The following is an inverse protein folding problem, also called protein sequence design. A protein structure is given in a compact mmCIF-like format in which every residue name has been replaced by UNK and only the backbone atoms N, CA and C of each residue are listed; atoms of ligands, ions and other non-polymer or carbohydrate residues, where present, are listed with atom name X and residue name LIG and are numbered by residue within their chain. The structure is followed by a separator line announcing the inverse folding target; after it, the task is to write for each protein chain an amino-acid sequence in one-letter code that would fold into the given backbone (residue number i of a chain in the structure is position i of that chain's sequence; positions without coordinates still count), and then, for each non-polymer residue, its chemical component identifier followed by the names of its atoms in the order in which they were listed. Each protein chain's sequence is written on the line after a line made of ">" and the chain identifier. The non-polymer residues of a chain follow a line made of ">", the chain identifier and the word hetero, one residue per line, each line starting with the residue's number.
data_IF_947195619626
#
_entry.id   IF_947195619626
#
_cell.length_a   1.000
_cell.length_b   1.000
_cell.length_c   1.000
_cell.angle_alpha   90.00
_cell.angle_beta   90.00
_cell.angle_gamma   90.00
#
_symmetry.space_group_name_H-M   'P 1'
#
loop_
_entity.id
_entity.type
_entity.pdbx_description
1 polymer ?
#
# COMPACT_ATOMS: atom_id res chain seq x y z
N UNK A 1 -4.38 -14.49 16.05
CA UNK A 1 -4.44 -13.27 16.92
C UNK A 1 -5.41 -12.17 16.04
N UNK A 2 -6.32 -11.15 16.88
CA UNK A 2 -7.15 -10.62 16.32
C UNK A 2 -7.01 -9.19 16.10
N UNK A 3 -6.95 -8.09 14.95
CA UNK A 3 -6.59 -6.92 15.03
C UNK A 3 -6.64 -6.22 16.36
N UNK A 4 -7.78 -6.12 16.73
CA UNK A 4 -8.17 -5.67 18.20
C UNK A 4 -7.43 -6.18 18.98
N UNK A 5 -6.47 -7.03 19.62
CA UNK A 5 -5.77 -7.87 20.39
C UNK A 5 -4.19 -7.50 20.13
N UNK A 6 -3.56 -7.01 18.34
CA UNK A 6 -2.84 -6.66 18.38
C UNK A 6 -2.84 -4.82 18.30
N UNK A 7 -3.54 -4.23 19.14
CA UNK A 7 -3.51 -2.74 19.39
C UNK A 7 -3.68 -1.87 17.50
N UNK A 8 -3.64 -2.50 17.03
CA UNK A 8 -3.44 -1.79 15.25
C UNK A 8 -5.13 -0.88 15.81
N UNK A 9 -6.06 -0.91 16.36
CA UNK A 9 -7.20 0.12 16.07
C UNK A 9 -6.68 1.13 17.20
N UNK A 10 -5.50 1.37 18.13
CA UNK A 10 -5.86 2.67 19.18
C UNK A 10 -6.09 4.19 18.60
N UNK A 11 -6.29 4.74 19.63
CA UNK A 11 -6.54 6.25 18.57
C UNK A 11 -7.58 6.42 17.56
N UNK A 12 -7.89 5.65 17.18
CA UNK A 12 -8.73 5.82 15.57
C UNK A 12 -9.67 7.00 16.15
N UNK A 13 -9.87 7.83 15.14
CA UNK A 13 -9.33 7.36 13.70
C UNK A 13 -7.95 8.22 13.62
N UNK A 14 -7.31 8.95 14.37
CA UNK A 14 -6.20 10.08 14.10
C UNK A 14 -4.84 9.46 13.26
N UNK A 15 -4.23 10.11 12.73
CA UNK A 15 -3.59 9.97 11.57
C UNK A 15 -3.66 9.19 10.59
N UNK A 16 -5.49 8.32 10.71
CA UNK A 16 -5.60 7.66 9.52
C UNK A 16 -6.22 8.19 8.04
N UNK A 17 -5.95 7.90 6.66
CA UNK A 17 -6.32 8.04 5.52
C UNK A 17 -6.58 7.02 4.47
N UNK A 18 -7.54 7.38 3.72
CA UNK A 18 -7.59 6.86 2.66
C UNK A 18 -7.64 7.85 1.48
N UNK A 19 -6.58 7.74 0.43
CA UNK A 19 -6.15 8.57 -0.67
C UNK A 19 -6.55 7.94 -2.24
N UNK A 20 -7.74 8.58 -2.90
CA UNK A 20 -8.35 7.79 -4.19
C UNK A 20 -8.16 9.08 -5.03
N UNK A 21 -7.28 8.47 -6.44
CA UNK A 21 -7.20 9.63 -7.36
C UNK A 21 -8.20 9.78 -8.37
N UNK A 22 -8.50 10.59 -8.83
CA UNK A 22 -9.67 11.12 -9.70
C UNK A 22 -10.30 9.88 -10.88
N UNK A 23 -9.14 9.10 -10.82
CA UNK A 23 -9.92 7.87 -11.68
C UNK A 23 -10.35 6.78 -11.14
N UNK A 24 -11.03 6.81 -9.58
CA UNK A 24 -11.01 6.01 -8.60
C UNK A 24 -10.29 4.36 -9.47
N UNK A 25 -9.07 4.15 -9.60
CA UNK A 25 -8.53 3.44 -9.82
C UNK A 25 -6.92 3.08 -9.13
N UNK A 26 -6.86 4.00 -8.44
CA UNK A 26 -5.55 3.90 -7.54
C UNK A 26 -6.15 4.49 -6.22
N UNK A 27 -5.72 2.92 -4.92
CA UNK A 27 -6.34 3.47 -4.26
C UNK A 27 -5.02 3.40 -2.60
N UNK A 28 -4.45 4.46 -2.09
CA UNK A 28 -3.85 4.11 -0.65
C UNK A 28 -4.45 4.10 0.76
N UNK A 29 -4.54 3.26 1.44
CA UNK A 29 -5.07 2.87 2.76
C UNK A 29 -3.64 3.51 3.79
N UNK A 30 -4.05 4.41 4.69
CA UNK A 30 -2.77 5.07 5.57
C UNK A 30 -2.92 4.69 7.04
N UNK A 31 -1.69 4.34 7.41
CA UNK A 31 -2.00 3.86 8.92
C UNK A 31 -3.42 2.70 9.38
N UNK A 32 -4.13 1.84 8.60
CA UNK A 32 -4.91 1.04 8.82
C UNK A 32 -4.39 -0.18 9.81
N UNK A 33 -3.12 -0.98 9.16
CA UNK A 33 -2.57 -2.07 9.75
C UNK A 33 -1.47 -1.44 9.58
N UNK A 34 -0.63 -1.42 8.50
CA UNK A 34 0.57 -1.05 7.97
C UNK A 34 0.43 0.21 7.67
N UNK A 35 1.39 0.97 7.55
CA UNK A 35 2.02 2.23 7.79
C UNK A 35 1.25 2.28 5.61
N UNK A 36 1.44 1.74 4.87
CA UNK A 36 0.99 2.07 3.61
C UNK A 36 -0.06 0.75 2.93
N UNK A 37 -0.62 0.54 2.71
CA UNK A 37 -1.31 -0.53 1.29
C UNK A 37 -1.84 0.71 0.24
N UNK A 38 -1.37 0.03 -0.85
CA UNK A 38 -1.20 0.56 -2.12
C UNK A 38 -2.01 -0.60 -2.75
N UNK A 39 -3.26 -0.08 -3.79
CA UNK A 39 -4.25 -0.68 -4.52
C UNK A 39 -4.28 -0.12 -5.89
N UNK A 40 -4.43 -0.94 -6.85
CA UNK A 40 -4.03 -0.91 -8.22
C UNK A 40 -5.85 -1.83 -8.52
N UNK A 41 -6.70 -0.91 -8.91
CA UNK A 41 -8.20 -1.62 -9.06
C UNK A 41 -8.63 -1.15 -10.88
N UNK A 42 -9.34 -2.15 -11.18
CA UNK A 42 -9.99 -1.53 -12.39
C UNK A 42 -11.57 -2.36 -12.37
N UNK A 43 -12.54 -1.23 -12.38
CA UNK A 43 -13.82 -1.33 -12.73
C UNK A 43 -14.42 -1.82 -13.61
N UNK A 44 -15.26 -2.76 -13.94
CA UNK A 44 -16.27 -3.76 -14.41
C UNK A 44 -16.32 -3.09 -15.96
N UNK A 45 -16.33 -2.29 -16.54
CA UNK A 45 -16.46 -1.85 -17.89
C UNK A 45 -15.26 -1.81 -18.34
N UNK A 46 -14.14 -2.19 -18.25
CA UNK A 46 -13.02 -2.13 -19.58
C UNK A 46 -12.99 -4.12 -19.07
N UNK A 47 -12.82 -4.56 -20.36
CA UNK A 47 -12.25 -6.04 -19.91
C UNK A 47 -11.18 -6.07 -19.39
N UNK A 48 -11.00 -6.70 -18.66
CA UNK A 48 -10.63 -7.37 -17.41
C UNK A 48 -8.73 -7.85 -17.71
N UNK A 49 -7.81 -6.58 -18.47
CA UNK A 49 -6.85 -6.45 -18.57
C UNK A 49 -5.61 -6.30 -17.07
N UNK A 50 -5.36 -7.66 -16.72
CA UNK A 50 -5.04 -7.92 -15.15
C UNK A 50 -3.10 -7.30 -15.59
N UNK A 51 -2.58 -6.94 -17.05
CA UNK A 51 -1.07 -6.29 -17.97
C UNK A 51 -1.90 -4.92 -17.20
N UNK A 52 -2.92 -4.74 -17.61
CA UNK A 52 -2.82 -2.37 -17.96
C UNK A 52 -3.04 -2.46 -15.71
N UNK A 53 -3.77 -2.95 -15.33
CA UNK A 53 -3.70 -3.33 -13.99
C UNK A 53 -2.33 -2.96 -12.71
N UNK A 54 -1.60 -4.47 -13.00
CA UNK A 54 -0.35 -4.59 -12.87
C UNK A 54 0.67 -3.55 -13.15
N UNK A 55 0.47 -3.10 -14.63
CA UNK A 55 1.17 -1.84 -14.88
C UNK A 55 1.29 -0.76 -14.41
N UNK A 56 0.30 -0.23 -14.17
CA UNK A 56 -0.73 0.83 -13.21
C UNK A 56 0.02 0.65 -11.50
N UNK A 57 0.20 -0.53 -11.34
CA UNK A 57 0.51 -0.54 -9.63
C UNK A 57 2.02 -0.01 -9.68
N UNK A 58 2.58 -0.72 -10.36
CA UNK A 58 4.21 -0.70 -10.75
C UNK A 58 4.75 0.67 -11.09
N UNK A 59 3.79 1.14 -12.02
CA UNK A 59 4.12 2.83 -11.84
C UNK A 59 3.67 3.89 -11.06
N UNK A 60 2.09 3.12 -10.51
CA UNK A 60 2.25 4.34 -9.02
C UNK A 60 3.17 4.32 -7.66
N UNK A 61 3.42 3.09 -7.91
CA UNK A 61 4.61 2.53 -6.64
C UNK A 61 6.21 3.03 -6.87
N UNK A 62 6.47 2.76 -8.12
CA UNK A 62 7.74 3.59 -8.45
C UNK A 62 8.03 4.94 -8.34
N UNK A 63 6.76 5.59 -8.75
CA UNK A 63 6.27 7.34 -8.60
C UNK A 63 6.52 7.53 -7.66
N UNK A 64 6.02 6.80 -5.98
CA UNK A 64 5.29 7.34 -4.91
C UNK A 64 6.81 7.16 -4.19
N UNK A 65 7.72 6.09 -4.06
CA UNK A 65 9.17 5.75 -3.52
C UNK A 65 9.85 6.73 -4.12
N UNK A 66 10.51 7.12 -5.59
CA UNK A 66 11.05 8.09 -5.87
C UNK A 66 10.65 9.49 -5.18
N UNK A 67 9.12 9.97 -5.03
CA UNK A 67 9.23 10.83 -4.37
C UNK A 67 9.80 10.53 -2.99
N UNK A 68 9.17 9.92 -2.35
CA UNK A 68 9.34 9.47 -0.64
C UNK A 68 11.37 9.86 -0.68
N UNK A 69 12.37 8.99 -1.51
CA UNK A 69 13.32 9.09 -1.35
C UNK A 69 14.06 10.17 -1.61
N UNK A 70 13.49 11.35 -2.74
CA UNK A 70 13.86 12.65 -2.56
C UNK A 70 13.69 13.86 -1.09
N UNK A 71 12.56 12.84 -0.60
CA UNK A 71 12.16 13.74 1.45
C UNK A 71 13.29 12.79 2.22
N UNK A 72 14.22 11.95 1.90
CA UNK A 72 15.32 11.48 2.73
C UNK A 72 14.16 9.84 3.46
N UNK A 73 13.03 9.20 2.93
CA UNK A 73 12.42 8.54 3.46
C UNK A 73 12.27 7.40 2.37
N UNK A 74 12.52 6.25 2.85
CA UNK A 74 12.45 4.74 2.67
C UNK A 74 11.90 4.23 2.94
N UNK A 75 11.16 2.54 2.11
CA UNK A 75 10.59 1.56 2.84
C UNK A 75 11.37 0.88 3.67
N UNK A 76 10.85 0.31 4.72
CA UNK A 76 11.42 -0.55 5.18
C UNK A 76 11.30 -1.70 4.40
N UNK A 77 12.91 -2.27 4.45
CA UNK A 77 13.77 -3.50 3.17
C UNK A 77 14.71 -3.91 4.07
N UNK A 78 14.52 -5.15 4.28
CA UNK A 78 15.45 -6.44 4.21
C UNK A 78 16.11 -7.36 3.57
N UNK A 79 17.72 -7.30 3.24
CA UNK A 79 18.46 -7.95 2.30
C UNK A 79 17.36 -9.26 1.96
N UNK A 80 17.13 -9.95 3.13
CA UNK A 80 16.69 -11.21 3.20
C UNK A 80 15.45 -11.44 3.33
N UNK A 81 14.50 -10.80 3.54
CA UNK A 81 13.37 -10.56 3.73
C UNK A 81 12.53 -9.85 2.65
N UNK A 82 13.00 -9.27 2.38
CA UNK A 82 12.03 -8.01 1.14
C UNK A 82 11.52 -7.01 1.98
N UNK A 83 10.47 -6.76 1.53
CA UNK A 83 9.55 -5.60 2.13
C UNK A 83 8.78 -5.96 3.33
N UNK A 84 8.95 -5.27 4.55
CA UNK A 84 8.88 -5.34 6.21
C UNK A 84 7.04 -4.87 6.11
N UNK A 85 6.64 -6.04 6.43
CA UNK A 85 5.06 -5.70 6.92
C UNK A 85 4.90 -5.84 8.55
N UNK A 86 3.75 -5.12 8.74
CA UNK A 86 3.52 -5.73 10.80
C UNK A 86 2.91 -7.50 10.79
N UNK A 87 2.85 -7.89 9.44
CA UNK A 87 2.24 -9.77 9.95
C UNK A 87 3.22 -9.66 9.14
N UNK A 88 4.21 -11.36 9.58
CA UNK A 88 5.04 -11.90 8.69
C UNK A 88 4.49 -13.07 7.81
N UNK A 89 3.22 -13.14 7.45
CA UNK A 89 3.14 -13.39 6.37
C UNK A 89 2.55 -12.96 4.78
N UNK A 90 3.17 -11.02 5.17
CA UNK A 90 3.08 -10.42 4.08
C UNK A 90 4.39 -9.36 3.85
N UNK A 91 5.63 -10.47 4.56
CA UNK A 91 6.91 -10.01 4.09
C UNK A 91 7.16 -10.73 2.71
N UNK A 92 8.06 -9.91 2.02
CA UNK A 92 8.68 -9.91 0.70
C UNK A 92 8.24 -8.52 -0.63
N UNK A 93 7.21 -9.28 -1.30
CA UNK A 93 6.32 -8.60 -1.89
C UNK A 93 4.96 -8.11 -1.65
N UNK A 94 4.85 -8.70 -0.10
CA UNK A 94 2.94 -7.82 0.18
C UNK A 94 2.36 -9.33 -0.10
#
# INVERSE_FOLDING_TARGET
>A
MSWLSSGVARDWPDGRAVYVNNDKNIFAWINQKDHLRFISWSTNNAKNNLRSVIAKFFQGISLLENTMKNEGISFAHDDHFGYLTTCPANIGTG
#
